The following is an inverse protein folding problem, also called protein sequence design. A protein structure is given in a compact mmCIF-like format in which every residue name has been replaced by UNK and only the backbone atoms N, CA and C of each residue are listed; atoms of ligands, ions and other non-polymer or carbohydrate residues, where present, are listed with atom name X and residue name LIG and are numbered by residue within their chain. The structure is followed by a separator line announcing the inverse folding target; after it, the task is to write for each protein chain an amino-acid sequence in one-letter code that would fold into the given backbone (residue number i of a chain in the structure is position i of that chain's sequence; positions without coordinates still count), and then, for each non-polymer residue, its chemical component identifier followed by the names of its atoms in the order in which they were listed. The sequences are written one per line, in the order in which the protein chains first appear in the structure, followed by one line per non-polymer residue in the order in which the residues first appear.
data_IF_087743788779
#
_entry.id   IF_087743788779
#
_cell.length_a   1.000
_cell.length_b   1.000
_cell.length_c   1.000
_cell.angle_alpha   90.00
_cell.angle_beta   90.00
_cell.angle_gamma   90.00
#
_symmetry.space_group_name_H-M   'P 1'
#
loop_
_entity.id
_entity.type
_entity.pdbx_description
1 polymer ?
#
# COMPACT_ATOMS: atom_id res chain seq x y z
N UNK A 1 0.75 20.87 5.39
CA UNK A 1 1.42 19.92 5.11
C UNK A 1 0.77 18.49 4.78
N UNK A 2 0.31 17.79 3.84
CA UNK A 2 0.02 17.07 3.94
C UNK A 2 0.74 15.31 3.96
N UNK A 3 0.46 14.34 4.73
CA UNK A 3 1.00 13.09 4.73
C UNK A 3 1.15 12.30 3.40
N UNK A 4 1.48 11.96 2.84
CA UNK A 4 1.91 11.03 1.78
C UNK A 4 2.38 9.74 1.95
N UNK A 5 1.16 9.02 1.15
CA UNK A 5 1.41 7.67 1.19
C UNK A 5 1.61 6.87 -0.27
N UNK A 6 2.37 6.55 -0.91
CA UNK A 6 2.64 5.95 -1.81
C UNK A 6 2.10 4.26 -2.09
N UNK A 7 1.47 3.42 -2.82
CA UNK A 7 1.42 2.19 -2.71
C UNK A 7 1.66 1.61 -3.88
N UNK A 8 2.78 0.70 -3.73
CA UNK A 8 3.29 0.19 -5.49
C UNK A 8 2.57 -1.15 -5.57
N UNK A 9 2.23 -1.16 -6.73
CA UNK A 9 1.32 -2.77 -6.55
C UNK A 9 1.38 -2.75 -8.37
N UNK A 10 1.09 -4.29 -8.58
CA UNK A 10 0.90 -4.73 -9.86
C UNK A 10 -0.04 -4.11 -10.67
N UNK A 11 -1.18 -4.24 -9.95
CA UNK A 11 -2.49 -3.67 -10.37
C UNK A 11 -3.26 -2.99 -9.31
N UNK A 12 -3.93 -1.98 -9.87
CA UNK A 12 -5.55 -1.47 -8.89
C UNK A 12 -6.09 -2.90 -8.54
N UNK A 13 -6.28 -3.50 -9.11
CA UNK A 13 -7.00 -4.88 -8.52
C UNK A 13 -6.37 -5.51 -7.23
N UNK A 14 -4.86 -5.07 -7.57
CA UNK A 14 -4.22 -6.23 -6.14
C UNK A 14 -4.52 -5.01 -5.05
N UNK A 15 -4.12 -4.09 -5.27
CA UNK A 15 -3.75 -2.85 -4.12
C UNK A 15 -5.18 -2.78 -3.16
N UNK A 16 -6.27 -2.55 -4.23
CA UNK A 16 -7.44 -2.42 -3.48
C UNK A 16 -7.63 -3.54 -2.66
N UNK A 17 -7.42 -5.01 -3.16
CA UNK A 17 -7.60 -6.21 -2.35
C UNK A 17 -6.66 -6.17 -1.12
N UNK A 18 -5.56 -6.35 -0.95
CA UNK A 18 -4.67 -6.20 0.30
C UNK A 18 -4.71 -4.81 0.86
N UNK A 19 -4.96 -3.51 0.48
CA UNK A 19 -4.60 -2.55 1.30
C UNK A 19 -6.03 -1.45 1.04
N UNK A 20 -6.92 -1.87 0.39
CA UNK A 20 -7.95 -0.61 0.04
C UNK A 20 -8.83 -0.39 0.95
N UNK A 21 -8.88 -1.07 2.04
CA UNK A 21 -9.83 -0.65 3.56
C UNK A 21 -8.59 0.79 4.00
N UNK A 22 -7.09 0.31 4.33
CA UNK A 22 -6.35 0.91 5.06
C UNK A 22 -6.37 1.84 3.99
N UNK A 23 -5.89 1.87 2.52
CA UNK A 23 -5.68 3.21 2.27
C UNK A 23 -7.15 4.01 2.22
N UNK A 24 -7.97 3.63 2.05
CA UNK A 24 -9.34 4.65 2.58
C UNK A 24 -9.54 6.00 4.02
N UNK A 25 -8.46 4.49 4.91
CA UNK A 25 -8.72 5.00 6.63
C UNK A 25 -7.65 5.98 6.39
N UNK A 26 -6.26 6.25 6.36
CA UNK A 26 -5.38 7.06 5.15
C UNK A 26 -6.29 8.54 4.93
N UNK A 27 -6.43 8.52 3.59
CA UNK A 27 -7.33 9.30 3.10
C UNK A 27 -8.47 9.75 4.44
N UNK A 28 -9.35 9.25 4.79
CA UNK A 28 -10.00 9.89 5.82
C UNK A 28 -9.33 10.83 7.03
N UNK A 29 -8.26 10.27 7.20
CA UNK A 29 -7.23 10.97 8.31
C UNK A 29 -6.54 11.96 7.84
N UNK A 30 -6.82 12.23 6.34
CA UNK A 30 -5.73 13.18 5.74
C UNK A 30 -5.20 13.15 5.42
N UNK A 31 -4.59 12.29 4.78
CA UNK A 31 -3.64 11.68 3.83
C UNK A 31 -3.74 11.84 2.79
N UNK A 32 -2.67 12.16 2.07
CA UNK A 32 -2.72 11.69 0.22
C UNK A 32 -2.35 10.81 -0.40
N UNK A 33 -3.20 9.59 -0.72
CA UNK A 33 -2.81 8.08 -1.05
C UNK A 33 -3.01 8.18 -2.92
N UNK A 34 -1.52 8.10 -3.20
CA UNK A 34 -1.45 7.46 -4.92
C UNK A 34 -1.15 6.22 -4.80
N UNK A 35 -1.75 5.43 -5.77
CA UNK A 35 -1.53 4.33 -6.45
C UNK A 35 -0.50 3.89 -7.67
N UNK A 36 0.58 3.44 -7.12
CA UNK A 36 1.40 3.63 -8.78
C UNK A 36 1.01 1.72 -9.36
N UNK A 37 0.96 2.07 -10.47
CA UNK A 37 1.09 0.54 -10.92
C UNK A 37 1.42 0.82 -12.45
N UNK A 38 1.97 -0.66 -13.05
CA UNK A 38 2.54 -0.80 -14.11
C UNK A 38 1.66 -0.68 -14.94
N UNK A 39 0.60 -1.09 -15.03
CA UNK A 39 -0.70 -1.45 -16.01
C UNK A 39 -1.47 -0.60 -16.10
N UNK A 40 -2.27 0.47 -17.08
CA UNK A 40 -2.93 1.27 -17.31
C UNK A 40 -4.02 1.39 -16.08
N UNK A 41 -4.35 2.66 -15.19
CA UNK A 41 -5.05 2.04 -14.06
C UNK A 41 -6.55 2.79 -14.40
N UNK A 42 -7.15 1.95 -13.57
CA UNK A 42 -9.13 2.05 -13.51
C UNK A 42 -8.94 3.08 -12.36
N UNK A 43 -9.43 4.54 -12.58
CA UNK A 43 -8.91 5.45 -11.58
C UNK A 43 -10.63 5.44 -10.87
N UNK A 44 -11.68 5.02 -11.69
CA UNK A 44 -12.81 4.46 -11.29
C UNK A 44 -12.92 3.76 -9.52
N UNK A 45 -12.08 2.80 -9.15
CA UNK A 45 -12.20 2.00 -8.13
C UNK A 45 -11.15 2.76 -7.18
N UNK A 46 -9.87 3.53 -7.61
CA UNK A 46 -9.29 4.03 -6.79
C UNK A 46 -10.19 5.92 -6.46
N UNK A 47 -11.08 6.32 -7.22
CA UNK A 47 -11.97 7.52 -6.75
C UNK A 47 -12.67 6.60 -5.70
N UNK A 48 -13.32 5.72 -5.90
CA UNK A 48 -14.37 5.70 -4.74
C UNK A 48 -13.32 5.17 -2.99
N UNK A 49 -12.15 4.85 -3.15
CA UNK A 49 -11.24 5.25 -2.07
C UNK A 49 -10.82 6.09 -1.80
N UNK A 50 -11.01 7.25 -2.34
CA UNK A 50 -10.43 8.40 -1.94
C UNK A 50 -8.82 8.81 -2.76
N UNK A 51 -8.61 7.44 -3.58
CA UNK A 51 -6.83 8.04 -4.16
C UNK A 51 -6.56 8.30 -5.40
N UNK A 52 -5.57 8.28 -5.72
CA UNK A 52 -5.24 9.28 -7.19
C UNK A 52 -3.99 7.79 -7.49
N UNK A 53 -4.61 7.52 -9.08
CA UNK A 53 -3.68 6.60 -10.24
C UNK A 53 -2.27 7.27 -10.61
N UNK A 54 -1.01 6.61 -10.36
CA UNK A 54 0.05 7.21 -11.60
C UNK A 54 1.04 6.11 -11.92
N UNK A 55 1.22 6.62 -13.28
CA UNK A 55 2.18 5.48 -13.58
C UNK A 55 3.10 5.05 -12.81
N UNK A 56 3.74 4.25 -12.51
CA UNK A 56 4.87 3.49 -11.66
C UNK A 56 6.48 3.69 -12.50
N UNK A 57 6.21 3.32 -13.47
CA UNK A 57 7.69 3.34 -14.68
C UNK A 57 7.81 5.26 -14.81
N UNK A 58 6.86 5.98 -14.84
CA UNK A 58 7.65 7.40 -14.80
C UNK A 58 7.90 7.88 -13.46
N UNK A 59 7.11 7.24 -12.33
CA UNK A 59 8.06 7.40 -10.71
C UNK A 59 9.10 6.88 -10.79
N UNK A 60 9.40 5.80 -11.38
CA UNK A 60 10.65 5.46 -10.98
C UNK A 60 11.67 5.59 -11.67
N UNK A 61 11.65 5.95 -13.44
CA UNK A 61 12.47 7.17 -14.34
C UNK A 61 13.11 8.76 -13.00
N UNK A 62 12.02 9.21 -12.82
CA UNK A 62 12.17 10.28 -11.91
C UNK A 62 13.14 9.99 -10.71
N UNK A 63 13.47 8.58 -10.44
CA UNK A 63 14.89 8.78 -9.33
C UNK A 63 14.79 8.98 -7.75
N UNK A 64 15.40 9.66 -7.58
CA UNK A 64 15.83 9.96 -5.95
C UNK A 64 15.10 11.74 -6.09
N UNK A 65 14.88 12.40 -7.22
CA UNK A 65 14.52 13.65 -7.81
C UNK A 65 13.37 14.03 -6.92
N UNK A 66 12.69 12.83 -6.90
CA UNK A 66 10.81 12.79 -6.74
C UNK A 66 10.92 13.46 -5.03
N UNK A 67 10.08 13.86 -4.49
CA UNK A 67 9.58 13.96 -2.73
C UNK A 67 9.32 12.62 -2.44
N UNK A 68 10.07 12.64 -1.39
CA UNK A 68 9.65 11.57 -0.80
C UNK A 68 8.75 10.92 -0.30
N UNK A 69 7.87 9.87 -0.10
CA UNK A 69 6.53 9.88 0.64
C UNK A 69 6.77 9.48 1.77
N UNK A 70 6.08 9.96 2.87
CA UNK A 70 6.43 9.56 4.28
C UNK A 70 5.62 8.12 4.25
N UNK A 71 5.50 7.36 3.59
CA UNK A 71 4.97 6.26 4.00
C UNK A 71 5.21 5.39 2.43
N UNK A 72 5.40 4.13 2.30
CA UNK A 72 5.48 3.23 1.08
C UNK A 72 4.56 2.11 1.63
N UNK A 73 3.64 1.47 0.62
CA UNK A 73 3.32 0.09 0.73
C UNK A 73 3.80 -0.26 -0.81
N UNK A 74 4.33 -2.18 -0.71
CA UNK A 74 4.74 -2.59 -1.40
C UNK A 74 3.85 -3.95 -1.74
N UNK A 75 3.74 -4.07 -2.90
CA UNK A 75 3.72 -6.02 -3.08
C UNK A 75 4.92 -6.47 -3.31
N UNK A 76 5.12 -7.46 -1.90
CA UNK A 76 6.59 -8.13 -2.39
C UNK A 76 6.56 -8.74 -3.85
N UNK A 77 5.94 -9.06 -4.38
CA UNK A 77 6.12 -9.74 -5.56
C UNK A 77 6.83 -8.68 -6.66
N UNK A 78 6.33 -7.48 -6.48
CA UNK A 78 7.26 -6.80 -6.67
C UNK A 78 8.65 -6.67 -6.69
N UNK A 79 8.70 -6.32 -5.27
CA UNK A 79 9.83 -6.29 -4.88
C UNK A 79 10.90 -7.90 -5.27
N UNK A 80 10.56 -8.39 -5.20
CA UNK A 80 11.19 -9.72 -5.86
C UNK A 80 11.67 -9.40 -7.49
N UNK A 81 10.32 -8.87 -8.52
CA UNK A 81 10.69 -8.78 -9.58
C UNK A 81 11.92 -7.91 -10.53
N UNK A 82 11.38 -6.51 -9.51
CA UNK A 82 12.07 -5.16 -10.48
C UNK A 82 13.10 -4.70 -9.02
N UNK A 83 14.49 -4.54 -9.71
CA UNK A 83 15.54 -4.11 -8.74
C UNK A 83 15.77 -2.77 -8.58
N UNK A 84 14.75 -1.39 -9.27
CA UNK A 84 14.77 -0.11 -9.16
C UNK A 84 13.67 -0.40 -7.98
N UNK A 85 12.53 -0.94 -7.55
CA UNK A 85 11.82 -1.14 -6.06
C UNK A 85 12.45 -1.70 -4.99
N UNK A 86 13.15 -2.62 -5.47
CA UNK A 86 14.40 -3.03 -4.42
C UNK A 86 15.18 -2.58 -3.68
N UNK A 87 16.02 -1.16 -4.82
CA UNK A 87 16.88 -0.58 -4.23
C UNK A 87 15.83 0.40 -3.52
N UNK A 88 14.78 1.49 -3.97
CA UNK A 88 14.45 2.12 -3.29
C UNK A 88 13.28 2.05 -1.97
N UNK A 89 12.71 0.83 -1.85
CA UNK A 89 12.64 0.10 -0.51
C UNK A 89 13.82 -0.24 0.45
N UNK A 90 15.36 -0.40 0.37
CA UNK A 90 16.42 -0.61 0.94
C UNK A 90 16.68 0.92 1.49
N UNK A 91 16.72 1.61 0.24
CA UNK A 91 17.03 3.22 0.76
C UNK A 91 15.91 3.78 1.97
N UNK A 92 14.57 3.41 1.62
CA UNK A 92 13.38 3.60 2.63
C UNK A 92 13.94 3.58 4.52
N UNK A 93 14.13 1.99 4.36
CA UNK A 93 14.33 1.14 5.57
C UNK A 93 15.48 1.82 5.77
N UNK A 94 16.85 1.74 5.16
CA UNK A 94 18.37 2.24 5.53
C UNK A 94 17.92 3.99 6.47
N UNK A 95 16.76 4.95 5.52
CA UNK A 95 16.74 6.06 5.57
C UNK A 95 16.04 5.87 7.32
N UNK A 96 15.30 5.64 7.73
CA UNK A 96 14.51 5.16 8.97
C UNK A 96 13.57 6.62 9.03
N UNK A 97 12.88 7.07 7.34
CA UNK A 97 12.45 8.37 7.46
C UNK A 97 11.00 8.17 7.00
N UNK A 98 10.79 7.04 6.21
CA UNK A 98 9.53 6.50 5.38
C UNK A 98 9.49 5.00 6.59
N UNK A 99 8.18 5.28 6.14
CA UNK A 99 7.20 3.90 6.40
C UNK A 99 7.52 2.48 5.60
N UNK A 100 7.96 1.63 5.81
CA UNK A 100 7.83 0.84 4.58
C UNK A 100 6.82 -0.19 5.23
N UNK A 101 6.04 -0.75 4.63
CA UNK A 101 5.05 -1.36 4.75
C UNK A 101 5.21 -2.97 3.10
N UNK A 102 4.66 -4.08 3.82
CA UNK A 102 4.59 -4.76 2.53
C UNK A 102 3.65 -6.03 2.39
N UNK A 103 2.75 -6.05 1.16
CA UNK A 103 2.29 -7.41 1.79
C UNK A 103 2.25 -8.34 0.24
N UNK A 104 1.85 -9.56 0.93
CA UNK A 104 1.87 -10.87 -0.32
C UNK A 104 2.29 -11.96 0.21
N UNK A 105 2.03 -12.92 -0.09
CA UNK A 105 2.23 -14.30 0.09
C UNK A 105 3.50 -15.13 -0.11
N UNK A 106 4.76 -14.38 -0.67
CA UNK A 106 6.22 -14.80 -0.61
C UNK A 106 7.00 -13.87 -0.59
N UNK A 107 7.86 -13.77 0.43
CA UNK A 107 9.04 -13.48 0.81
C UNK A 107 10.37 -13.55 0.45
N UNK A 108 10.89 -12.52 -0.04
CA UNK A 108 12.32 -13.07 -0.25
C UNK A 108 13.31 -13.02 1.15
N UNK A 109 13.73 -13.83 1.05
CA UNK A 109 15.07 -14.26 2.89
C UNK A 109 15.39 -12.72 3.23
N UNK A 110 15.81 -12.19 2.14
CA UNK A 110 16.77 -10.32 2.39
C UNK A 110 15.57 -9.93 3.13
N UNK A 111 14.92 -10.11 3.24
CA UNK A 111 13.55 -9.29 3.85
C UNK A 111 13.58 -9.46 5.31
N UNK A 112 13.33 -10.35 5.80
CA UNK A 112 13.58 -11.25 7.34
C UNK A 112 14.50 -10.38 7.83
N UNK A 113 15.78 -9.86 7.71
CA UNK A 113 16.41 -8.91 8.46
C UNK A 113 16.47 -7.85 8.90
N UNK A 114 15.37 -6.90 8.04
CA UNK A 114 14.95 -5.66 8.05
C UNK A 114 13.63 -5.52 8.54
N UNK A 115 12.64 -6.85 8.36
CA UNK A 115 11.11 -6.25 8.69
C UNK A 115 11.14 -6.71 10.39
N UNK A 116 10.17 -5.39 10.81
CA UNK A 116 9.76 -5.52 12.71
C UNK A 116 9.10 -6.66 13.02
N UNK A 117 8.07 -7.42 11.97
CA UNK A 117 7.13 -8.57 12.04
C UNK A 117 5.92 -8.49 11.18
N UNK A 118 4.55 -8.77 11.34
CA UNK A 118 3.42 -8.73 10.77
C UNK A 118 2.76 -7.74 11.72
N UNK A 119 2.68 -6.72 11.39
CA UNK A 119 1.38 -5.88 11.48
C UNK A 119 -0.22 -5.76 10.65
N UNK A 120 -1.26 -5.74 11.44
CA UNK A 120 -2.27 -5.37 10.35
C UNK A 120 -3.20 -4.39 11.16
N UNK A 121 -3.92 -4.07 10.20
CA UNK A 121 -4.73 -2.26 9.93
C UNK A 121 -6.65 -3.09 10.05
N UNK A 122 -7.20 -2.96 11.38
CA UNK A 122 -8.20 -2.80 11.28
C UNK A 122 -9.33 -1.75 10.68
N UNK A 123 -10.06 -2.16 9.66
CA UNK A 123 -10.77 -1.45 8.59
C UNK A 123 -11.89 -0.72 9.71
N UNK A 124 -12.17 0.32 9.39
CA UNK A 124 -13.27 0.94 9.90
C UNK A 124 -14.35 0.61 8.84
N UNK A 125 -15.71 0.83 9.38
CA UNK A 125 -17.27 -0.14 8.95
C UNK A 125 -17.11 0.99 8.00
N UNK A 126 -16.69 2.09 7.64
CA UNK A 126 -16.83 2.88 6.05
C UNK A 126 -15.98 2.33 5.23
N UNK A 127 -14.44 1.92 5.33
CA UNK A 127 -13.65 1.27 4.46
C UNK A 127 -13.89 -0.12 4.36
N UNK A 128 -14.49 -0.80 5.08
CA UNK A 128 -15.14 -2.14 4.35
C UNK A 128 -16.02 -1.40 3.36
N UNK A 129 -17.26 -1.26 3.43
CA UNK A 129 -17.99 -0.32 2.76
C UNK A 129 -17.79 0.33 1.40
N UNK A 130 -16.90 0.98 1.00
CA UNK A 130 -16.09 1.79 0.32
C UNK A 130 -15.19 1.01 -0.75
N UNK A 131 -14.59 -0.40 0.31
CA UNK A 131 -13.47 -1.39 -0.31
C UNK A 131 -14.62 -2.43 -1.20
N UNK A 132 -15.82 -2.63 -0.91
CA UNK A 132 -16.37 -3.36 -1.43
C UNK A 132 -17.24 -2.81 -2.82
N UNK A 133 -17.33 -1.24 -2.59
CA UNK A 133 -17.88 -0.71 -4.05
C UNK A 133 -16.89 -0.82 -4.89
N UNK A 134 -15.39 -0.15 -4.11
CA UNK A 134 -14.11 -0.62 -5.57
C UNK A 134 -13.85 -1.96 -5.95
N UNK A 135 -13.95 -2.70 -5.31
CA UNK A 135 -14.31 -3.83 -5.89
C UNK A 135 -15.00 -4.42 -6.97
N UNK A 136 -16.07 -4.12 -6.70
CA UNK A 136 -17.31 -4.19 -7.27
C UNK A 136 -17.31 -3.44 -8.67
N UNK A 137 -16.61 -2.59 -9.26
CA UNK A 137 -16.14 -1.88 -9.75
C UNK A 137 -15.12 -2.61 -10.86
N UNK A 138 -14.56 -3.05 -10.16
CA UNK A 138 -13.49 -3.82 -10.89
C UNK A 138 -14.07 -4.97 -11.61
N UNK A 139 -14.81 -5.54 -11.20
CA UNK A 139 -15.87 -6.00 -12.26
C UNK A 139 -15.00 -7.67 -12.08
N UNK A 140 -14.51 -7.93 -10.97
CA UNK A 140 -14.06 -9.47 -10.67
C UNK A 140 -14.92 -10.53 -10.00
N UNK A 141 -15.11 -10.99 -10.80
CA UNK A 141 -15.92 -12.01 -10.80
C UNK A 141 -15.74 -13.32 -9.55
N UNK A 142 -14.91 -13.28 -8.76
CA UNK A 142 -14.15 -13.66 -7.40
C UNK A 142 -15.18 -12.56 -6.00
N UNK A 143 -15.03 -11.59 -6.66
CA UNK A 143 -15.49 -10.36 -5.59
C UNK A 143 -16.95 -10.57 -5.10
N UNK A 144 -17.72 -11.41 -5.70
CA UNK A 144 -19.05 -11.16 -5.64
C UNK A 144 -19.54 -12.44 -4.31
N UNK A 145 -18.83 -13.26 -3.82
CA UNK A 145 -18.93 -13.39 -2.79
C UNK A 145 -18.45 -13.78 -1.75
N UNK A 146 -17.47 -12.80 -1.62
CA UNK A 146 -16.29 -12.67 0.06
C UNK A 146 -16.95 -11.69 0.97
N UNK A 147 -17.13 -11.65 1.92
CA UNK A 147 -17.57 -10.39 3.16
C UNK A 147 -15.67 -9.75 2.89
N UNK A 148 -15.67 -8.79 2.65
CA UNK A 148 -14.54 -7.77 2.90
C UNK A 148 -13.60 -7.87 4.21
N UNK A 149 -12.66 -8.32 4.49
CA UNK A 149 -12.10 -8.65 5.35
C UNK A 149 -12.26 -7.31 5.93
N UNK A 150 -12.29 -7.56 7.88
CA UNK A 150 -12.43 -6.34 8.90
C UNK A 150 -10.84 -6.62 9.06
N UNK A 151 -9.86 -6.86 8.35
CA UNK A 151 -8.50 -6.81 8.69
C UNK A 151 -8.07 -7.07 7.45
N UNK A 152 -6.60 -5.87 7.48
CA UNK A 152 -5.45 -6.20 6.48
C UNK A 152 -4.36 -6.54 7.24
N UNK A 153 -3.58 -7.47 6.63
CA UNK A 153 -2.50 -8.20 6.87
C UNK A 153 -1.49 -7.21 6.13
N UNK A 154 0.15 -6.62 6.96
CA UNK A 154 1.13 -6.27 6.64
C UNK A 154 2.38 -6.66 7.08
N UNK A 155 3.39 -6.62 6.68
CA UNK A 155 4.36 -6.55 7.10
C UNK A 155 5.62 -5.10 6.97
N UNK A 156 5.51 -4.69 8.65
CA UNK A 156 6.35 -3.47 8.50
C UNK A 156 7.80 -3.69 8.75
N UNK A 157 8.57 -2.97 8.09
CA UNK A 157 10.20 -2.48 8.09
C UNK A 157 10.80 -1.72 8.77
N UNK A 158 10.13 -0.46 9.57
CA UNK A 158 10.62 0.24 10.58
C UNK A 158 9.62 0.81 11.35
N UNK A 159 10.29 1.03 12.18
CA UNK A 159 9.12 1.84 13.15
C UNK A 159 9.67 3.14 12.87
N UNK A 160 8.45 3.82 12.14
CA UNK A 160 8.23 5.10 11.60
C UNK A 160 8.05 6.03 12.50
N UNK A 161 8.72 7.20 12.81
CA UNK A 161 8.59 8.15 13.90
C UNK A 161 7.50 8.41 13.52
N UNK A 162 6.29 8.35 12.85
CA UNK A 162 4.96 9.12 12.40
C UNK A 162 4.21 8.86 13.37
N UNK A 163 4.05 10.01 14.66
CA UNK A 163 2.74 9.41 15.35
C UNK A 163 1.67 9.17 14.99
N UNK A 164 1.70 9.53 13.56
CA UNK A 164 0.21 9.33 13.09
C UNK A 164 -0.27 7.93 12.63
N UNK A 165 0.87 7.17 12.45
CA UNK A 165 0.95 5.76 11.80
C UNK A 165 0.42 5.08 12.58
N UNK A 166 -0.42 5.52 13.92
CA UNK A 166 -1.35 4.26 14.95
C UNK A 166 -1.74 3.40 14.36
N UNK A 167 -2.45 3.41 13.35
CA UNK A 167 -3.29 2.58 12.27
C UNK A 167 -2.90 1.27 12.15
N UNK A 168 -1.42 0.75 11.88
CA UNK A 168 -0.98 -0.47 11.80
C UNK A 168 -0.49 -0.60 13.55
N UNK A 169 -1.54 -2.00 13.53
CA UNK A 169 -0.96 -3.05 15.24
C UNK A 169 -0.30 -4.49 15.34
N UNK A 170 0.80 -4.55 15.75
CA UNK A 170 0.92 -5.89 16.19
C UNK A 170 -0.12 -7.01 15.81
N UNK A 171 -0.04 -7.90 14.74
CA UNK A 171 -0.82 -8.76 14.52
C UNK A 171 -0.84 -9.84 15.21
N UNK A 172 -1.64 -10.50 15.69
CA UNK A 172 -1.83 -11.51 16.71
C UNK A 172 -1.72 -12.91 16.21
#
# INVERSE_FOLDING_TARGET
MRYRLDVVAPSVAEAVRYAGGWMFDRVMAGWDVRVLVTDGHDDRALQILGADGADLEAVLQLGAEGEHPHAVAVAADLYGKDSRIRDGVRLALESGQTEVTLWGESWPAELDRGMVGSVEHRLSVAARAFKAQALASLEIADAQGDSVSSIEIFRSGSRACCPEAADLVPAS
#
